data_IF_103166737235
#
_entry.id   IF_103166737235
#
_cell.length_a   1.000
_cell.length_b   1.000
_cell.length_c   1.000
_cell.angle_alpha   90.00
_cell.angle_beta   90.00
_cell.angle_gamma   90.00
#
_symmetry.space_group_name_H-M   'P 1'
#
loop_
_entity.id
_entity.type
_entity.pdbx_description
1 polymer ?
#
# COMPACT_ATOMS: atom_id res chain seq x y z
N UNK A 1 -0.39 -26.76 -41.72
CA UNK A 1 -0.89 -25.44 -41.44
C UNK A 1 -0.09 -24.62 -40.33
N UNK A 2 0.82 -23.55 -40.55
CA UNK A 2 1.61 -22.98 -39.74
C UNK A 2 1.08 -21.98 -38.81
N UNK A 3 1.61 -21.27 -37.91
CA UNK A 3 1.84 -19.99 -37.08
C UNK A 3 1.48 -19.27 -38.00
N UNK A 4 0.61 -18.32 -38.25
CA UNK A 4 0.59 -17.07 -38.62
C UNK A 4 1.73 -15.74 -38.25
N UNK A 5 2.01 -14.66 -39.41
CA UNK A 5 3.10 -14.23 -38.72
C UNK A 5 2.16 -13.40 -37.72
N UNK A 6 3.20 -13.33 -36.59
CA UNK A 6 2.52 -11.87 -35.50
C UNK A 6 2.57 -10.25 -36.08
N UNK A 7 3.26 -9.96 -36.93
CA UNK A 7 3.27 -8.61 -37.28
C UNK A 7 3.17 -8.94 -39.14
N UNK A 8 2.73 -7.63 -39.47
CA UNK A 8 2.84 -7.27 -40.44
C UNK A 8 3.92 -6.89 -41.10
N UNK A 9 4.94 -5.91 -40.98
CA UNK A 9 6.24 -5.50 -40.90
C UNK A 9 7.03 -5.31 -40.01
N UNK A 10 8.48 -5.05 -39.81
CA UNK A 10 9.06 -4.74 -39.01
C UNK A 10 8.72 -3.35 -38.91
N UNK A 11 8.26 -1.87 -39.30
CA UNK A 11 7.92 -1.15 -38.40
C UNK A 11 6.20 -1.38 -37.65
N UNK A 12 5.53 -2.36 -37.90
CA UNK A 12 4.49 -2.94 -37.02
C UNK A 12 5.46 -3.30 -36.00
N UNK A 13 6.67 -4.11 -35.45
CA UNK A 13 7.33 -4.58 -34.87
C UNK A 13 7.75 -3.24 -34.10
N UNK A 14 8.43 -3.03 -34.38
CA UNK A 14 8.85 -1.35 -34.07
C UNK A 14 7.76 -0.65 -32.88
N UNK A 15 6.57 -0.31 -33.63
CA UNK A 15 5.93 0.17 -32.68
C UNK A 15 4.99 -0.41 -31.94
N UNK A 16 5.29 -1.91 -31.78
CA UNK A 16 4.82 -2.68 -30.91
C UNK A 16 5.65 -2.48 -29.68
N UNK A 17 6.55 -2.43 -29.96
CA UNK A 17 7.77 -2.47 -28.94
C UNK A 17 7.93 -1.11 -28.28
N UNK A 18 7.94 0.39 -29.30
CA UNK A 18 8.25 1.60 -28.67
C UNK A 18 6.76 1.58 -27.90
N UNK A 19 5.38 1.14 -28.15
CA UNK A 19 4.02 1.07 -27.19
C UNK A 19 4.39 0.13 -25.94
N UNK A 20 4.83 -0.60 -25.97
CA UNK A 20 5.36 -1.28 -24.53
C UNK A 20 6.05 -0.83 -24.18
N UNK A 21 7.38 -0.49 -24.43
CA UNK A 21 8.20 0.80 -23.61
C UNK A 21 7.90 1.89 -23.18
N UNK A 22 7.13 2.22 -24.03
CA UNK A 22 6.02 3.81 -23.39
C UNK A 22 4.88 3.15 -22.09
N UNK A 23 4.88 2.09 -22.30
CA UNK A 23 3.43 1.59 -21.46
C UNK A 23 4.56 1.25 -19.89
N UNK A 24 5.80 0.61 -20.38
CA UNK A 24 6.55 0.56 -19.40
C UNK A 24 7.37 1.90 -18.52
N UNK A 25 7.12 2.33 -19.11
CA UNK A 25 7.50 3.85 -18.94
C UNK A 25 6.25 5.03 -18.64
N UNK A 26 5.33 4.45 -18.31
CA UNK A 26 4.14 5.27 -17.70
C UNK A 26 4.23 7.06 -17.18
N UNK A 27 3.31 7.10 -17.11
CA UNK A 27 3.40 8.66 -16.71
C UNK A 27 4.25 8.88 -15.32
N UNK A 28 5.00 8.31 -14.49
CA UNK A 28 6.11 8.55 -14.27
C UNK A 28 7.32 8.50 -15.01
N UNK A 29 7.94 8.98 -15.84
CA UNK A 29 8.63 9.11 -17.35
C UNK A 29 10.09 9.06 -16.67
N UNK A 30 10.10 8.32 -15.31
CA UNK A 30 11.32 7.30 -15.44
C UNK A 30 10.47 6.24 -14.01
N UNK A 31 10.95 5.15 -15.41
CA UNK A 31 11.19 3.60 -14.24
C UNK A 31 12.57 4.33 -13.21
N UNK A 32 12.56 5.48 -12.60
CA UNK A 32 13.58 5.46 -11.47
C UNK A 32 13.58 4.23 -10.96
N UNK A 33 14.40 3.18 -11.23
CA UNK A 33 14.76 1.82 -10.92
C UNK A 33 14.62 1.97 -9.20
N UNK A 34 12.88 1.33 -9.03
CA UNK A 34 12.73 1.69 -7.96
C UNK A 34 13.72 1.27 -6.77
N UNK A 35 14.10 1.65 -6.01
CA UNK A 35 14.78 1.38 -4.39
C UNK A 35 14.44 -0.02 -4.68
N UNK A 36 15.46 -1.34 -4.39
CA UNK A 36 15.50 -2.45 -3.93
C UNK A 36 14.29 -2.89 -3.27
N UNK A 37 14.28 -1.98 -2.17
CA UNK A 37 13.38 -1.87 -1.06
C UNK A 37 12.41 -1.36 -1.04
N UNK A 38 11.71 -0.74 -2.13
CA UNK A 38 10.70 -0.01 -1.95
C UNK A 38 9.34 -0.86 -2.15
N UNK A 39 8.26 -0.03 -1.64
CA UNK A 39 7.22 -0.65 -1.17
C UNK A 39 5.91 0.06 -2.17
N UNK A 40 5.80 -0.42 -3.08
CA UNK A 40 4.46 0.03 -4.02
C UNK A 40 3.09 -0.37 -3.56
N UNK A 41 2.26 0.34 -3.36
CA UNK A 41 1.18 0.47 -3.24
C UNK A 41 -0.07 1.37 -4.08
N UNK A 42 -1.31 0.79 -4.10
CA UNK A 42 -1.91 1.30 -5.16
C UNK A 42 -2.50 2.85 -4.23
N UNK A 43 -2.74 3.62 -4.49
CA UNK A 43 -3.65 5.01 -3.71
C UNK A 43 -4.83 4.82 -3.29
N UNK A 44 -5.55 3.65 -3.63
CA UNK A 44 -6.01 3.09 -2.40
C UNK A 44 -5.71 2.52 -1.24
N UNK A 45 -4.93 1.36 -1.30
CA UNK A 45 -3.72 1.01 -0.08
C UNK A 45 -3.58 1.52 0.22
N UNK A 46 -3.06 3.22 -0.24
CA UNK A 46 -1.98 4.00 0.69
C UNK A 46 -3.10 4.87 1.41
N UNK A 47 -4.46 4.93 0.95
CA UNK A 47 -5.03 5.96 1.64
C UNK A 47 -5.69 4.82 3.26
N UNK A 48 -6.48 3.54 2.50
CA UNK A 48 -6.86 2.22 3.62
C UNK A 48 -5.47 2.60 4.90
N UNK A 49 -4.17 2.87 3.97
CA UNK A 49 -3.38 2.36 5.37
C UNK A 49 -3.27 3.70 6.29
N UNK A 50 -3.29 4.84 5.49
CA UNK A 50 -3.19 6.10 6.45
C UNK A 50 -4.20 6.13 7.49
N UNK A 51 -5.25 5.95 6.89
CA UNK A 51 -7.05 5.80 8.06
C UNK A 51 -6.38 4.70 9.09
N UNK A 52 -5.94 3.77 8.82
CA UNK A 52 -5.53 2.68 9.49
C UNK A 52 -4.52 3.28 10.96
N UNK A 53 -3.57 3.82 10.42
CA UNK A 53 -2.70 4.23 11.25
C UNK A 53 -3.08 5.30 12.09
N UNK A 54 -3.82 6.12 11.54
CA UNK A 54 -4.72 6.92 11.71
C UNK A 54 -5.44 6.76 13.34
N UNK A 55 -6.44 5.64 12.74
CA UNK A 55 -6.86 4.74 14.22
C UNK A 55 -5.77 4.58 15.11
N UNK A 56 -4.89 4.00 14.58
CA UNK A 56 -4.08 3.93 16.38
C UNK A 56 -3.42 4.88 17.02
N UNK A 57 -3.37 5.56 15.92
CA UNK A 57 -3.01 7.03 16.74
C UNK A 57 -4.06 7.48 18.01
N UNK A 58 -4.99 7.46 17.27
CA UNK A 58 -6.34 8.24 18.06
C UNK A 58 -6.57 6.67 19.54
N UNK A 59 -6.69 6.03 18.99
CA UNK A 59 -6.98 4.79 20.16
C UNK A 59 -5.56 4.81 21.11
N UNK A 60 -4.30 5.24 20.66
CA UNK A 60 -2.84 5.86 21.75
C UNK A 60 -3.14 6.76 22.95
N UNK A 61 -4.08 8.13 21.51
CA UNK A 61 -4.30 8.80 22.53
C UNK A 61 -5.55 9.35 23.14
N UNK A 62 -6.95 7.92 23.14
CA UNK A 62 -7.45 7.93 24.23
C UNK A 62 -7.12 7.57 25.58
N UNK A 63 -6.18 6.05 25.15
CA UNK A 63 -5.13 5.82 26.46
C UNK A 63 -4.77 6.81 27.31
N UNK A 64 -4.00 7.80 26.76
CA UNK A 64 -3.16 9.07 27.31
C UNK A 64 -4.06 9.16 28.22
N UNK A 65 -5.11 9.94 27.41
CA UNK A 65 -6.33 10.93 28.12
C UNK A 65 -6.63 10.47 29.24
N UNK A 66 -7.21 9.24 29.31
CA UNK A 66 -7.71 7.62 30.26
C UNK A 66 -6.44 8.59 31.13
N UNK A 67 -5.23 8.11 30.95
CA UNK A 67 -4.32 8.04 32.33
C UNK A 67 -4.20 9.47 32.43
N UNK A 68 -4.34 10.35 32.39
CA UNK A 68 -4.44 11.83 32.56
C UNK A 68 -5.45 12.02 33.67
N UNK A 69 -6.46 11.31 33.04
CA UNK A 69 -8.09 11.75 33.83
C UNK A 69 -8.32 10.87 34.97
N UNK A 70 -7.18 10.19 35.16
CA UNK A 70 -7.04 8.87 36.66
C UNK A 70 -8.24 7.67 36.15
N UNK A 71 -8.38 7.09 34.92
CA UNK A 71 -9.23 6.42 34.47
C UNK A 71 -8.76 5.23 35.30
N UNK A 72 -9.81 4.33 35.36
CA UNK A 72 -10.11 2.73 36.37
C UNK A 72 -9.25 1.84 35.39
N UNK A 73 -8.58 0.67 35.96
CA UNK A 73 -8.02 -0.28 35.63
C UNK A 73 -8.84 -1.30 34.84
N UNK A 74 -10.05 -1.38 34.84
CA UNK A 74 -10.94 -1.96 33.62
C UNK A 74 -10.70 -1.22 32.31
N UNK A 75 -11.34 0.02 32.96
CA UNK A 75 -11.51 1.10 31.20
C UNK A 75 -10.19 1.31 30.67
N UNK A 76 -8.86 1.41 31.21
CA UNK A 76 -7.70 1.06 30.83
C UNK A 76 -7.44 0.05 30.20
N UNK A 77 -7.78 -1.01 30.34
CA UNK A 77 -7.50 -1.86 29.81
C UNK A 77 -8.79 -2.48 28.15
N UNK A 78 -9.27 -1.82 28.20
CA UNK A 78 -10.62 -1.91 27.20
C UNK A 78 -9.85 -1.18 26.11
N UNK A 79 -9.74 0.28 26.35
CA UNK A 79 -8.70 0.86 25.72
C UNK A 79 -7.36 0.67 25.25
N UNK A 80 -6.69 -0.24 26.06
CA UNK A 80 -6.02 -0.55 25.55
C UNK A 80 -6.07 -2.30 24.24
N UNK A 81 -7.33 -2.56 24.41
CA UNK A 81 -7.36 -3.50 23.50
C UNK A 81 -8.02 -2.95 22.75
N UNK A 82 -8.52 -2.08 22.49
CA UNK A 82 -9.02 -1.29 21.47
C UNK A 82 -7.68 -0.79 20.67
N UNK A 83 -6.72 -0.04 21.35
CA UNK A 83 -5.30 0.35 20.68
C UNK A 83 -4.69 -1.08 19.70
N UNK A 84 -4.68 -2.39 20.75
CA UNK A 84 -4.22 -3.70 19.76
C UNK A 84 -4.89 -4.37 18.30
N UNK A 85 -6.44 -3.82 18.92
CA UNK A 85 -6.97 -4.05 17.46
C UNK A 85 -6.94 -3.32 16.31
N UNK A 86 -6.70 -2.14 16.71
CA UNK A 86 -6.04 -0.75 15.67
C UNK A 86 -4.87 -1.19 14.88
N UNK A 87 -4.21 -1.09 15.95
CA UNK A 87 -2.68 -2.13 15.84
C UNK A 87 -2.62 -2.95 14.35
N UNK A 88 -3.12 -4.20 15.03
CA UNK A 88 -3.33 -5.54 14.32
C UNK A 88 -3.80 -4.93 12.78
N UNK A 89 -5.15 -3.90 12.43
CA UNK A 89 -5.84 -4.15 11.41
C UNK A 89 -4.48 -3.34 10.30
N UNK A 90 -3.93 -2.14 11.34
CA UNK A 90 -2.76 -1.68 10.57
C UNK A 90 -1.93 -2.73 10.16
N UNK A 91 -1.25 -3.36 10.57
CA UNK A 91 -0.44 -4.41 10.33
C UNK A 91 -0.71 -5.25 8.99
N UNK A 92 -1.77 -4.94 8.74
CA UNK A 92 -2.48 -6.21 7.34
C UNK A 92 -1.43 -6.02 6.27
N UNK A 93 -1.14 -5.07 6.02
CA UNK A 93 -0.40 -4.35 4.80
C UNK A 93 0.88 -5.00 4.40
N UNK A 94 1.51 -5.50 5.59
CA UNK A 94 2.95 -6.47 5.57
C UNK A 94 2.87 -7.56 4.60
N UNK A 95 1.45 -8.29 5.11
CA UNK A 95 0.97 -9.51 4.09
C UNK A 95 0.76 -9.65 2.88
N UNK A 96 0.52 -8.97 2.67
CA UNK A 96 -0.02 -8.64 1.03
C UNK A 96 1.20 -8.57 -0.06
N UNK A 97 2.35 -8.59 0.25
CA UNK A 97 3.43 -9.15 -0.84
C UNK A 97 4.23 -10.75 -1.01
N UNK A 98 3.51 -11.13 0.30
CA UNK A 98 4.31 -12.84 -0.17
C UNK A 98 2.94 -13.40 -0.31
#
# INVERSE_FOLDING_TARGET
MGRRRQYCRQSCRQRAYEQRASLTRGEAGAAAALPPDAVVLSADDAADLSDRVYQVRCAAEDVATALDEGAGHTELRELCDVLMRAARAADGWRRAGV
#
